data_IF_392488005677
#
_entry.id   IF_392488005677
#
_cell.length_a   1.000
_cell.length_b   1.000
_cell.length_c   1.000
_cell.angle_alpha   90.00
_cell.angle_beta   90.00
_cell.angle_gamma   90.00
#
_symmetry.space_group_name_H-M   'P 1'
#
loop_
_entity.id
_entity.type
_entity.pdbx_description
1 polymer ?
#
# COMPACT_ATOMS: atom_id res chain seq x y z
N UNK A 1 -5.81 -7.95 5.41
CA UNK A 1 -5.93 -6.47 6.97
C UNK A 1 -6.81 -5.44 6.43
N UNK A 2 -7.67 -5.24 7.58
CA UNK A 2 -8.28 -3.95 7.40
C UNK A 2 -7.18 -2.27 7.48
N UNK A 3 -7.89 -1.00 7.11
CA UNK A 3 -7.44 -0.23 7.04
C UNK A 3 -7.09 0.15 8.75
N UNK A 4 -7.64 -0.15 9.49
CA UNK A 4 -7.16 -0.17 11.19
C UNK A 4 -6.06 -0.50 11.44
N UNK A 5 -6.47 -1.73 10.75
CA UNK A 5 -4.82 -2.89 11.28
C UNK A 5 -3.97 -2.32 10.58
N UNK A 6 -3.77 -2.15 9.23
CA UNK A 6 -2.71 -1.56 8.52
C UNK A 6 -2.67 0.11 9.09
N UNK A 7 -3.15 0.66 9.32
CA UNK A 7 -2.39 1.93 9.70
C UNK A 7 -1.64 1.76 11.30
N UNK A 8 -1.99 0.70 11.69
CA UNK A 8 -1.77 1.20 13.35
C UNK A 8 -0.12 -0.20 13.22
N UNK A 9 -0.17 -0.71 12.28
CA UNK A 9 1.17 -1.80 12.12
C UNK A 9 2.22 -0.70 11.31
N UNK A 10 1.25 0.31 10.44
CA UNK A 10 2.97 0.62 9.13
C UNK A 10 2.96 2.56 10.03
N UNK A 11 1.87 2.55 11.17
CA UNK A 11 2.63 3.80 11.72
C UNK A 11 2.35 5.12 9.96
N UNK A 12 1.75 4.55 8.99
CA UNK A 12 1.07 5.74 8.24
C UNK A 12 -0.19 6.26 8.48
N UNK A 13 -0.06 8.06 8.43
CA UNK A 13 -0.96 8.79 8.26
C UNK A 13 -2.25 8.37 7.55
N UNK A 14 -3.61 8.29 7.72
CA UNK A 14 -4.50 7.92 7.44
C UNK A 14 -4.48 8.37 5.92
N UNK A 15 -4.47 9.93 5.75
CA UNK A 15 -4.64 10.74 4.53
C UNK A 15 -3.71 10.35 3.85
N UNK A 16 -2.61 9.53 4.33
CA UNK A 16 -1.10 9.20 3.10
C UNK A 16 -2.06 7.67 2.52
N UNK A 17 -2.15 6.94 3.41
CA UNK A 17 -2.75 5.81 3.24
C UNK A 17 -3.93 5.87 1.89
N UNK A 18 -4.57 6.64 2.03
CA UNK A 18 -5.93 6.89 1.23
C UNK A 18 -5.34 7.45 -0.06
N UNK A 19 -3.99 8.17 0.21
CA UNK A 19 -3.74 9.03 -1.18
C UNK A 19 -2.94 7.81 -2.29
N UNK A 20 -2.61 6.78 -1.40
CA UNK A 20 -2.10 5.78 -2.25
C UNK A 20 -3.30 4.98 -2.91
N UNK A 21 -3.84 5.05 -2.42
CA UNK A 21 -5.42 4.31 -3.13
C UNK A 21 -5.88 5.21 -4.21
N UNK A 22 -5.91 6.28 -3.83
CA UNK A 22 -6.17 7.06 -4.76
C UNK A 22 -5.55 7.41 -6.31
N UNK A 23 -4.40 7.40 -6.28
CA UNK A 23 -3.69 7.01 -7.17
C UNK A 23 -3.46 6.24 -7.86
N UNK A 24 -3.99 4.91 -7.10
CA UNK A 24 -3.96 3.57 -7.49
C UNK A 24 -2.15 2.93 -7.35
N UNK A 25 -2.23 3.38 -6.43
CA UNK A 25 -0.82 2.97 -6.26
C UNK A 25 -0.72 1.37 -5.50
N UNK A 26 -1.67 1.45 -4.78
CA UNK A 26 -2.49 0.19 -3.83
C UNK A 26 -3.69 -0.11 -4.17
N UNK A 27 -4.55 -1.17 -4.67
CA UNK A 27 -5.77 -1.10 -5.05
C UNK A 27 -6.38 -2.08 -3.37
N UNK A 28 -6.48 -1.78 -3.17
CA UNK A 28 -7.77 -2.72 -1.47
C UNK A 28 -8.95 -3.18 -2.25
N UNK A 29 -9.23 -4.29 -2.22
CA UNK A 29 -10.67 -4.59 -2.20
C UNK A 29 -12.03 -3.82 -1.27
N UNK A 30 -12.98 -3.64 -1.90
CA UNK A 30 -13.87 -2.78 -1.20
C UNK A 30 -15.30 -3.65 -0.61
N UNK A 31 -15.61 -4.00 0.47
CA UNK A 31 -16.52 -4.72 0.39
C UNK A 31 -17.93 -3.82 0.98
N UNK A 32 -18.98 -4.02 0.45
CA UNK A 32 -20.18 -3.11 0.58
C UNK A 32 -20.67 -3.52 2.69
N UNK A 33 -21.02 -2.55 3.24
CA UNK A 33 -21.23 -3.21 4.49
C UNK A 33 -21.88 -2.08 4.83
N UNK A 34 -23.47 -2.52 4.27
CA UNK A 34 -24.91 -1.51 4.67
C UNK A 34 -24.34 0.06 3.94
N UNK A 35 -24.48 0.67 4.63
CA UNK A 35 -24.29 2.23 4.34
C UNK A 35 -22.33 2.32 4.41
N UNK A 36 -21.85 1.56 4.90
CA UNK A 36 -20.53 1.48 4.87
C UNK A 36 -19.79 0.80 4.10
N UNK A 37 -18.39 1.58 3.52
CA UNK A 37 -17.69 0.51 2.79
C UNK A 37 -16.25 -0.13 3.71
N UNK A 38 -15.82 -1.21 4.03
CA UNK A 38 -14.61 -1.70 4.59
C UNK A 38 -14.03 -2.24 3.52
N UNK A 39 -12.27 -1.90 3.86
CA UNK A 39 -11.94 -2.00 2.58
C UNK A 39 -10.59 -3.27 3.28
N UNK A 40 -9.97 -4.26 2.43
CA UNK A 40 -9.32 -5.29 2.49
C UNK A 40 -8.30 -5.24 1.92
N UNK A 41 -6.83 -4.78 2.90
CA UNK A 41 -5.91 -5.11 1.85
C UNK A 41 -4.89 -6.38 1.86
N UNK A 42 -4.60 -6.80 0.23
CA UNK A 42 -3.78 -8.16 0.22
C UNK A 42 -2.51 -7.42 0.63
N UNK A 43 -1.52 -9.00 1.07
CA UNK A 43 -0.19 -9.05 1.67
C UNK A 43 0.75 -8.15 0.14
N UNK A 44 -0.03 -8.09 -1.09
CA UNK A 44 1.03 -7.27 -2.04
C UNK A 44 0.55 -5.45 -1.75
N UNK A 45 -0.64 -5.32 -1.40
CA UNK A 45 -0.95 -3.89 -0.82
C UNK A 45 -0.42 -3.94 -0.05
N UNK A 46 -0.20 -4.16 1.25
CA UNK A 46 0.45 -3.95 2.62
C UNK A 46 2.04 -4.03 2.22
N UNK A 47 2.67 -4.97 1.53
CA UNK A 47 3.86 -4.97 1.24
C UNK A 47 3.83 -3.56 0.38
N UNK A 48 3.25 -2.92 -0.63
CA UNK A 48 3.42 -1.93 -1.04
C UNK A 48 3.45 -0.70 -0.33
N UNK A 49 2.38 -0.79 0.33
CA UNK A 49 2.59 0.45 1.09
C UNK A 49 3.51 0.29 2.22
N UNK A 50 3.87 -0.26 3.15
CA UNK A 50 4.95 -0.25 3.78
C UNK A 50 6.62 0.14 3.15
N UNK A 51 6.37 -0.46 1.77
CA UNK A 51 8.12 0.38 1.25
C UNK A 51 7.68 1.44 0.64
N UNK A 52 6.92 2.00 0.27
CA UNK A 52 6.13 3.10 -0.32
C UNK A 52 6.53 3.94 1.13
N UNK A 53 6.00 3.95 2.12
CA UNK A 53 5.62 4.86 3.15
C UNK A 53 7.43 5.04 3.97
N UNK A 54 7.91 3.89 3.29
CA UNK A 54 9.48 3.97 3.72
C UNK A 54 10.19 5.11 3.33
N UNK A 55 10.31 5.13 1.99
CA UNK A 55 10.48 6.24 1.51
C UNK A 55 9.90 7.85 0.93
N UNK A 56 8.75 7.28 1.45
CA UNK A 56 8.06 8.73 1.98
C UNK A 56 8.69 9.53 3.22
N UNK A 57 8.89 8.27 4.06
CA UNK A 57 9.52 9.16 5.47
C UNK A 57 11.16 9.43 5.31
N UNK A 58 11.51 9.30 4.34
CA UNK A 58 13.38 9.55 4.13
C UNK A 58 13.47 10.61 3.06
N UNK A 59 11.86 11.11 2.86
CA UNK A 59 11.84 11.97 2.43
C UNK A 59 11.37 12.43 0.61
N UNK A 60 11.24 11.32 -0.02
CA UNK A 60 11.08 11.34 -1.43
C UNK A 60 9.14 11.83 -1.72
N UNK A 61 9.35 11.90 -3.01
CA UNK A 61 8.02 12.45 -3.31
C UNK A 61 7.14 10.88 -3.42
N UNK A 62 5.98 11.16 -3.34
CA UNK A 62 5.09 9.89 -4.04
C UNK A 62 5.63 9.14 -5.17
N UNK A 63 5.18 9.98 -5.87
CA UNK A 63 5.98 9.29 -7.43
C UNK A 63 7.06 8.80 -7.31
N UNK A 64 8.07 9.33 -6.56
CA UNK A 64 9.43 8.55 -6.63
C UNK A 64 9.21 7.25 -5.61
N UNK A 65 8.96 7.79 -3.97
CA UNK A 65 8.26 6.67 -3.38
C UNK A 65 8.10 4.97 -4.34
N UNK A 66 6.59 5.23 -4.58
CA UNK A 66 6.38 4.20 -5.67
C UNK A 66 7.38 3.58 -6.18
N UNK A 67 8.00 4.49 -7.31
CA UNK A 67 8.79 3.72 -7.93
C UNK A 67 10.00 2.50 -7.48
N UNK A 68 10.23 3.62 -6.25
CA UNK A 68 11.52 2.86 -5.34
C UNK A 68 11.04 1.42 -4.71
N UNK A 69 9.55 1.27 -4.44
CA UNK A 69 9.03 0.62 -4.08
C UNK A 69 8.95 -0.99 -4.48
N UNK A 70 8.56 -0.33 -5.65
CA UNK A 70 8.25 -1.30 -6.82
C UNK A 70 9.43 -2.36 -7.28
N UNK A 71 10.54 -1.27 -7.50
CA UNK A 71 11.95 -1.77 -7.63
C UNK A 71 12.38 -2.49 -6.55
N UNK A 72 12.30 -2.58 -5.91
CA UNK A 72 12.79 -3.30 -4.34
C UNK A 72 11.88 -4.42 -4.67
N UNK A 73 10.54 -4.09 -4.50
CA UNK A 73 9.63 -5.58 -4.95
C UNK A 73 10.14 -6.76 -5.78
N UNK A 74 10.24 -6.00 -7.13
CA UNK A 74 10.95 -7.10 -8.31
C UNK A 74 11.99 -7.22 -7.91
N UNK A 75 13.14 -6.47 -7.73
CA UNK A 75 14.72 -7.12 -7.37
C UNK A 75 14.60 -8.35 -5.94
N UNK A 76 13.57 -8.00 -4.90
CA UNK A 76 13.72 -9.27 -4.46
C UNK A 76 12.85 -10.23 -4.81
N UNK A 77 12.47 -10.62 -6.54
CA UNK A 77 12.15 -11.75 -6.71
C UNK A 77 10.40 -11.68 -5.98
N UNK A 78 9.79 -10.74 -5.21
CA UNK A 78 8.39 -11.29 -5.02
C UNK A 78 7.17 -11.96 -6.04
N UNK A 79 7.08 -12.54 -5.41
CA UNK A 79 5.58 -13.60 -5.88
C UNK A 79 4.40 -13.74 -6.57
N UNK A 80 4.24 -12.21 -5.72
CA UNK A 80 2.94 -11.83 -5.85
C UNK A 80 2.58 -11.81 -7.65
N UNK A 81 3.72 -11.96 -8.57
CA UNK A 81 3.36 -11.33 -10.09
C UNK A 81 3.91 -12.13 -10.44
N UNK A 82 4.46 -12.89 -10.45
CA UNK A 82 5.35 -13.97 -11.09
C UNK A 82 5.20 -15.03 -11.55
N UNK A 83 4.95 -14.70 -11.51
CA UNK A 83 5.28 -15.46 -11.59
C UNK A 83 4.83 -15.63 -12.25
N UNK A 84 5.23 -15.25 -12.68
CA UNK A 84 4.89 -15.62 -12.28
C UNK A 84 4.83 -16.20 -12.86
#
# INVERSE_FOLDING_TARGET
MTTSQLLKELGIPRHKLYYLEQKGYITPKRIPMGDLEARLYSKVDVKKASLIWKYLKKGFKYKVAYQKAMGELNSKGWKGNKDV
#
